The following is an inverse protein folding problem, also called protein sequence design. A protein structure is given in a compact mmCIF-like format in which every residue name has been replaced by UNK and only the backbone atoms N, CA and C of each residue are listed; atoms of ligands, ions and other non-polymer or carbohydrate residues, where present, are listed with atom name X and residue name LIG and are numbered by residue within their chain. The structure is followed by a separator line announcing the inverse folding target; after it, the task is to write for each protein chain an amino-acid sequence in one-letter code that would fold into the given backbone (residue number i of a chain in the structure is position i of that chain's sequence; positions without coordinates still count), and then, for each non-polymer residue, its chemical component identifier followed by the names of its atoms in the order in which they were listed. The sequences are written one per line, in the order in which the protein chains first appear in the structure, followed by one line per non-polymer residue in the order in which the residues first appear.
data_IF_446557052802
#
_entry.id   IF_446557052802
#
_cell.length_a   1.000
_cell.length_b   1.000
_cell.length_c   1.000
_cell.angle_alpha   90.00
_cell.angle_beta   90.00
_cell.angle_gamma   90.00
#
_symmetry.space_group_name_H-M   'P 1'
#
loop_
_entity.id
_entity.type
_entity.pdbx_description
1 polymer ?
#
# COMPACT_ATOMS: atom_id res chain seq x y z
N UNK A 1 11.75 -13.09 1.55
CA UNK A 1 10.16 -13.09 2.49
C UNK A 1 9.89 -13.93 3.76
N UNK A 2 10.65 -15.13 3.89
CA UNK A 2 9.89 -15.96 4.78
C UNK A 2 11.15 -15.21 6.11
N UNK A 3 12.13 -14.74 6.24
CA UNK A 3 13.30 -13.58 7.49
C UNK A 3 12.45 -12.37 7.20
N UNK A 4 11.88 -11.90 6.14
CA UNK A 4 11.04 -10.43 6.39
C UNK A 4 9.90 -10.81 7.39
N UNK A 5 9.26 -12.10 6.97
CA UNK A 5 7.91 -12.28 8.15
C UNK A 5 8.43 -12.83 8.98
N UNK A 6 9.16 -13.95 9.48
CA UNK A 6 10.09 -13.81 10.46
C UNK A 6 10.17 -12.52 11.61
N UNK A 7 10.84 -11.53 11.28
CA UNK A 7 10.80 -10.27 12.33
C UNK A 7 9.49 -9.74 12.81
N UNK A 8 7.94 -10.29 12.23
CA UNK A 8 7.36 -9.83 12.71
C UNK A 8 6.60 -10.89 13.20
N UNK A 9 6.61 -12.19 13.02
CA UNK A 9 6.04 -13.26 13.75
C UNK A 9 6.86 -13.36 15.00
N UNK A 10 6.63 -12.39 16.17
CA UNK A 10 7.06 -12.18 17.39
C UNK A 10 6.78 -13.97 18.45
N UNK A 11 6.11 -14.56 17.79
CA UNK A 11 5.14 -15.50 18.54
C UNK A 11 6.09 -16.86 18.25
N UNK A 12 6.83 -16.93 16.83
CA UNK A 12 7.23 -17.90 16.23
C UNK A 12 6.56 -19.26 16.01
N UNK A 13 4.65 -18.63 15.64
CA UNK A 13 3.75 -19.59 15.38
C UNK A 13 3.84 -20.19 13.97
N UNK A 14 4.23 -18.82 13.24
CA UNK A 14 3.84 -18.96 11.82
C UNK A 14 2.63 -17.87 11.31
N UNK A 15 2.65 -16.98 12.38
CA UNK A 15 1.51 -15.45 11.98
C UNK A 15 1.75 -14.14 12.47
N UNK A 16 1.17 -13.71 11.46
CA UNK A 16 1.84 -12.18 12.58
C UNK A 16 0.29 -11.41 12.81
N UNK A 17 0.32 -10.44 13.67
CA UNK A 17 -0.62 -9.91 13.96
C UNK A 17 -1.45 -8.97 12.22
N UNK A 18 -2.73 -8.74 12.26
CA UNK A 18 -3.07 -8.32 10.92
C UNK A 18 -2.99 -6.65 11.34
N UNK A 19 -2.54 -6.27 12.42
CA UNK A 19 -1.98 -4.32 12.50
C UNK A 19 -0.74 -4.44 11.76
N UNK A 20 -0.06 -5.17 11.73
CA UNK A 20 1.36 -5.37 11.44
C UNK A 20 1.72 -5.88 9.67
N UNK A 21 0.20 -6.00 8.88
CA UNK A 21 0.84 -5.97 7.60
C UNK A 21 0.93 -4.77 7.07
N UNK A 22 0.89 -3.59 7.56
CA UNK A 22 1.34 -2.53 6.41
C UNK A 22 2.58 -2.75 6.59
N UNK A 23 3.10 -2.47 7.83
CA UNK A 23 4.66 -2.39 7.91
C UNK A 23 5.99 -3.65 7.25
N UNK A 24 4.55 -4.76 7.57
CA UNK A 24 5.27 -5.84 6.36
C UNK A 24 5.69 -5.48 5.47
N UNK A 25 4.65 -5.04 4.47
CA UNK A 25 4.55 -4.85 3.16
C UNK A 25 5.85 -3.08 3.07
N UNK A 26 6.04 -2.63 3.75
CA UNK A 26 7.12 -1.29 3.94
C UNK A 26 8.20 -1.48 3.96
N UNK A 27 8.33 -2.75 4.90
CA UNK A 27 9.81 -3.54 5.33
C UNK A 27 10.11 -3.90 3.73
N UNK A 28 9.06 -4.70 2.91
CA UNK A 28 9.39 -5.41 1.41
C UNK A 28 9.71 -4.30 0.17
N UNK A 29 9.63 -3.06 0.81
CA UNK A 29 9.92 -2.23 -0.61
C UNK A 29 8.76 -1.86 -0.98
N UNK A 30 7.13 -2.22 -0.17
CA UNK A 30 6.39 -1.87 -1.41
C UNK A 30 5.79 -0.88 -0.79
N UNK A 31 4.47 0.23 -1.31
CA UNK A 31 4.34 1.34 -0.29
C UNK A 31 2.90 1.64 -0.83
N UNK A 32 1.93 0.63 -0.12
CA UNK A 32 0.46 0.63 0.32
C UNK A 32 0.10 2.17 0.92
N UNK A 33 -0.86 2.95 0.50
CA UNK A 33 -2.04 3.80 1.01
C UNK A 33 -2.47 2.72 2.84
N UNK A 34 -2.58 3.75 3.69
CA UNK A 34 -3.58 3.09 4.59
C UNK A 34 -5.29 2.65 4.19
N UNK A 35 -5.41 3.29 3.35
CA UNK A 35 -6.78 2.96 2.56
C UNK A 35 -6.71 1.16 1.98
N UNK A 36 -5.29 1.28 1.44
CA UNK A 36 -5.32 0.27 0.18
C UNK A 36 -4.65 -0.97 1.60
N UNK A 37 -3.93 -0.67 2.71
CA UNK A 37 -3.87 -1.37 3.65
C UNK A 37 -5.31 -2.12 4.58
N UNK A 38 -5.68 -1.63 4.40
CA UNK A 38 -7.06 -1.44 5.46
C UNK A 38 -7.98 -2.55 4.88
N UNK A 39 -8.24 -2.80 3.27
CA UNK A 39 -8.64 -3.08 1.99
C UNK A 39 -7.67 -4.75 2.20
N UNK A 40 -6.75 -4.49 2.08
CA UNK A 40 -5.86 -6.02 2.41
C UNK A 40 -6.00 -6.72 3.79
N UNK A 41 -6.17 -5.96 4.55
CA UNK A 41 -6.27 -6.35 5.88
C UNK A 41 -7.52 -7.13 6.15
N UNK A 42 -8.42 -6.58 5.79
CA UNK A 42 -10.25 -6.86 5.92
C UNK A 42 -10.10 -7.92 4.70
N UNK A 43 -9.21 -8.47 3.74
CA UNK A 43 -9.24 -9.93 2.57
C UNK A 43 -8.23 -10.63 3.18
N UNK A 44 -7.27 -10.25 3.86
CA UNK A 44 -6.51 -11.36 4.43
C UNK A 44 -7.14 -11.76 5.44
N UNK A 45 -7.78 -11.59 6.37
CA UNK A 45 -8.24 -11.86 7.86
C UNK A 45 -9.84 -11.62 7.94
N UNK A 46 -10.83 -12.40 6.77
CA UNK A 46 -11.71 -12.13 6.67
C UNK A 46 -12.33 -12.99 7.69
N UNK A 47 -11.50 -14.19 8.16
CA UNK A 47 -12.34 -14.68 9.27
C UNK A 47 -12.47 -14.02 11.13
N UNK A 48 -11.41 -12.69 10.95
CA UNK A 48 -11.47 -11.71 12.38
C UNK A 48 -10.78 -12.10 12.91
N UNK A 49 -9.75 -13.37 12.90
CA UNK A 49 -8.84 -14.35 13.67
C UNK A 49 -7.61 -13.00 14.16
N UNK A 50 -7.68 -11.68 13.68
CA UNK A 50 -6.67 -10.63 14.42
C UNK A 50 -5.47 -11.31 14.00
N UNK A 51 -5.09 -12.51 13.20
CA UNK A 51 -4.10 -12.71 12.21
C UNK A 51 -3.67 -13.07 11.49
N UNK A 52 -2.60 -13.09 10.65
CA UNK A 52 -2.68 -13.27 8.95
C UNK A 52 -1.25 -14.56 9.06
N UNK A 53 -1.99 -15.78 8.41
CA UNK A 53 -0.61 -16.85 8.12
C UNK A 53 0.26 -16.41 6.98
N UNK A 54 1.45 -16.51 7.12
CA UNK A 54 2.60 -16.84 5.69
C UNK A 54 1.53 -17.06 4.48
N UNK A 55 0.78 -17.83 4.32
CA UNK A 55 0.03 -18.29 2.60
C UNK A 55 -0.36 -17.22 2.75
N UNK A 56 -1.12 -16.44 3.45
CA UNK A 56 -2.23 -15.43 3.45
C UNK A 56 -1.34 -14.16 2.84
N UNK A 57 -0.63 -14.03 3.46
CA UNK A 57 0.47 -13.02 3.20
C UNK A 57 1.20 -12.99 2.01
N UNK A 58 1.60 -14.12 1.55
CA UNK A 58 2.09 -14.81 -0.10
C UNK A 58 1.47 -14.28 -1.07
N UNK A 59 -0.07 -14.66 -0.65
CA UNK A 59 -1.68 -14.31 -1.79
C UNK A 59 -1.24 -13.10 -1.61
N UNK A 60 -0.80 -12.23 -0.73
CA UNK A 60 -1.38 -10.46 -0.67
C UNK A 60 0.38 -9.79 -1.35
N UNK A 61 1.14 -10.58 -1.13
CA UNK A 61 1.88 -10.08 -2.68
C UNK A 61 1.80 -10.40 -2.92
N UNK A 62 1.66 -11.25 -4.30
CA UNK A 62 1.66 -12.09 -5.38
C UNK A 62 0.81 -11.52 -6.26
N UNK A 63 -0.10 -10.65 -5.68
CA UNK A 63 -1.97 -10.39 -6.44
C UNK A 63 -1.50 -9.72 -7.51
N UNK A 64 -2.39 -9.90 -8.68
CA UNK A 64 -2.57 -9.46 -10.10
C UNK A 64 -1.78 -7.86 -10.12
N UNK A 65 -2.55 -7.44 -9.56
CA UNK A 65 -2.82 -5.70 -9.57
C UNK A 65 -1.79 -4.93 -8.50
N UNK A 66 -0.87 -6.13 -7.97
CA UNK A 66 0.41 -5.28 -7.05
C UNK A 66 0.35 -4.42 -6.45
N UNK A 67 1.42 -3.92 -6.47
CA UNK A 67 1.80 -2.22 -5.83
C UNK A 67 2.50 -1.86 -6.77
N UNK A 68 1.53 -1.06 -7.32
CA UNK A 68 1.98 -0.17 -8.43
C UNK A 68 2.59 0.85 -8.10
N UNK A 69 3.96 0.93 -8.56
CA UNK A 69 5.28 1.88 -7.68
C UNK A 69 4.25 3.21 -7.90
N UNK A 70 4.84 4.07 -6.84
CA UNK A 70 4.57 5.86 -7.21
C UNK A 70 4.74 6.34 -8.40
N UNK A 71 3.98 7.12 -8.95
CA UNK A 71 3.50 7.78 -10.65
C UNK A 71 5.08 8.43 -10.57
N UNK A 72 5.54 8.40 -11.59
CA UNK A 72 7.03 8.87 -12.20
C UNK A 72 6.79 10.43 -11.66
N UNK A 73 8.02 11.31 -11.46
CA UNK A 73 7.84 12.43 -11.20
C UNK A 73 7.41 13.47 -12.60
N UNK A 74 7.46 12.68 -13.68
CA UNK A 74 6.45 13.10 -14.85
C UNK A 74 5.44 13.08 -14.91
N UNK A 75 4.84 11.69 -14.49
CA UNK A 75 3.39 11.70 -14.66
C UNK A 75 2.60 12.66 -13.41
N UNK A 76 3.18 13.00 -12.27
CA UNK A 76 2.47 13.99 -11.19
C UNK A 76 2.75 15.38 -12.27
N UNK A 77 4.03 15.66 -12.60
CA UNK A 77 3.74 17.19 -13.16
C UNK A 77 3.16 16.95 -14.39
N UNK A 78 2.86 16.26 -14.92
CA UNK A 78 1.82 15.94 -16.34
C UNK A 78 0.23 16.25 -15.82
N UNK A 79 -0.16 15.55 -14.76
CA UNK A 79 -1.34 15.81 -14.19
C UNK A 79 -1.59 16.71 -13.30
N UNK A 80 -0.59 17.37 -12.96
CA UNK A 80 -0.71 19.01 -12.29
C UNK A 80 -0.97 20.00 -13.43
N UNK A 81 0.05 19.74 -14.39
CA UNK A 81 -0.54 20.58 -15.59
C UNK A 81 -1.61 20.05 -16.46
N UNK A 82 -2.59 19.78 -15.81
CA UNK A 82 -3.85 19.46 -16.61
C UNK A 82 -4.84 20.85 -15.61
N UNK A 83 -4.75 20.82 -14.45
CA UNK A 83 -5.11 21.94 -13.67
C UNK A 83 -4.32 23.40 -13.70
N UNK A 84 -2.77 23.42 -13.60
CA UNK A 84 -2.27 24.36 -13.68
C UNK A 84 -2.55 25.53 -15.27
N UNK A 85 -3.80 26.05 -15.56
CA UNK A 85 -3.49 26.46 -17.04
C UNK A 85 -2.52 27.37 -17.53
N UNK A 86 -2.45 28.47 -16.60
CA UNK A 86 -1.40 29.41 -16.89
C UNK A 86 0.10 29.27 -16.60
N UNK A 87 0.10 27.95 -16.26
CA UNK A 87 1.69 27.47 -16.18
C UNK A 87 2.45 28.17 -14.86
N UNK A 88 2.05 28.65 -14.87
CA UNK A 88 2.32 29.29 -13.49
C UNK A 88 3.09 28.55 -12.05
N UNK A 89 3.09 27.17 -11.93
CA UNK A 89 2.89 25.92 -11.19
C UNK A 89 2.56 26.10 -9.95
N UNK A 90 1.55 26.46 -9.82
CA UNK A 90 0.63 27.00 -8.86
C UNK A 90 -0.66 26.41 -9.41
N UNK A 91 -1.39 25.85 -8.37
CA UNK A 91 -3.29 25.29 -8.83
C UNK A 91 -4.03 26.55 -7.79
N UNK A 92 -4.55 26.87 -8.28
CA UNK A 92 -5.55 28.37 -7.77
C UNK A 92 -6.72 27.18 -7.68
N UNK A 93 -7.62 27.98 -6.47
CA UNK A 93 -8.74 27.48 -6.40
C UNK A 93 -10.20 27.49 -7.57
N UNK A 94 -9.41 28.86 -8.55
CA UNK A 94 -10.37 29.08 -9.76
C UNK A 94 -9.81 27.56 -10.79
N UNK A 95 -8.71 27.37 -10.46
CA UNK A 95 -8.23 25.75 -11.83
C UNK A 95 -8.71 24.86 -11.03
N UNK A 96 -8.82 24.20 -9.80
CA UNK A 96 -9.66 23.45 -9.00
C UNK A 96 -10.69 22.94 -9.39
N UNK A 97 -11.60 23.74 -9.42
CA UNK A 97 -13.34 24.18 -9.75
C UNK A 97 -13.59 23.69 -11.32
N UNK A 98 -12.65 23.02 -11.83
CA UNK A 98 -12.66 22.92 -13.76
C UNK A 98 -12.14 21.46 -14.09
#
# INVERSE_FOLDING_TARGET
YRESFGLFDRKGNGTIESSSLGDLLRALGQNPTQAQVQDLVSQADAASTGTISFDVFLGVLMRDDGFKPAGTRNEFINGFRVFDKDSNGLISAAELRY
#
